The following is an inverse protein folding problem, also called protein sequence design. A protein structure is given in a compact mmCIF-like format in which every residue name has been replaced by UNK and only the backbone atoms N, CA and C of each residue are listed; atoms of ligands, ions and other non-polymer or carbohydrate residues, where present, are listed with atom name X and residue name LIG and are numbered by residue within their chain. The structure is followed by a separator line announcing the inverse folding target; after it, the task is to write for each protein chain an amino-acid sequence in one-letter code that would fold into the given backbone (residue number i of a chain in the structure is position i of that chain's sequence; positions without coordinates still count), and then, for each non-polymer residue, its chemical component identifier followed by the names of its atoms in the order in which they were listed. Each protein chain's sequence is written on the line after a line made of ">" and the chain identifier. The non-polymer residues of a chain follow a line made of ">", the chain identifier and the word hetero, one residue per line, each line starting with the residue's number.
data_IF_958531157073
#
_entry.id   IF_958531157073
#
_cell.length_a   1.000
_cell.length_b   1.000
_cell.length_c   1.000
_cell.angle_alpha   90.00
_cell.angle_beta   90.00
_cell.angle_gamma   90.00
#
_symmetry.space_group_name_H-M   'P 1'
#
loop_
_entity.id
_entity.type
_entity.pdbx_description
1 polymer ?
#
# COMPACT_ATOMS: atom_id res chain seq x y z
N UNK A 1 -2.34 -38.34 -37.04
CA UNK A 1 -1.18 -37.44 -36.88
C UNK A 1 -0.96 -37.33 -35.03
N UNK A 2 0.23 -38.29 -34.87
CA UNK A 2 0.40 -37.45 -33.52
C UNK A 2 0.64 -36.42 -32.99
N UNK A 3 -0.31 -35.36 -31.96
CA UNK A 3 0.33 -34.37 -31.60
C UNK A 3 1.17 -34.67 -30.29
N UNK A 4 2.13 -34.14 -30.88
CA UNK A 4 3.85 -34.15 -30.06
C UNK A 4 3.81 -33.28 -29.13
N UNK A 5 3.72 -33.48 -28.23
CA UNK A 5 3.45 -32.48 -26.85
C UNK A 5 4.81 -31.82 -26.89
N UNK A 6 4.91 -30.07 -27.25
CA UNK A 6 6.14 -29.95 -26.73
C UNK A 6 6.00 -29.28 -24.98
N UNK A 7 7.25 -29.97 -24.26
CA UNK A 7 6.86 -29.58 -23.21
C UNK A 7 7.71 -28.08 -22.59
N UNK A 8 6.48 -27.80 -21.70
CA UNK A 8 7.08 -26.20 -21.21
C UNK A 8 8.68 -26.14 -21.18
N UNK A 9 9.63 -26.92 -20.40
CA UNK A 9 11.11 -27.27 -20.13
C UNK A 9 11.82 -26.87 -21.44
N UNK A 10 11.50 -27.17 -22.82
CA UNK A 10 11.64 -26.94 -23.58
C UNK A 10 11.55 -25.45 -24.25
N UNK A 11 10.60 -24.92 -23.98
CA UNK A 11 10.26 -23.50 -24.34
C UNK A 11 11.33 -22.60 -24.05
N UNK A 12 11.61 -21.26 -24.62
CA UNK A 12 12.34 -20.60 -24.25
C UNK A 12 12.40 -20.15 -23.05
N UNK A 13 13.02 -19.75 -22.48
CA UNK A 13 12.95 -18.68 -20.86
C UNK A 13 12.09 -17.63 -21.02
N UNK A 14 11.50 -16.94 -22.13
CA UNK A 14 10.73 -15.49 -21.84
C UNK A 14 9.26 -16.46 -22.11
N UNK A 15 8.66 -17.90 -22.87
CA UNK A 15 7.74 -18.33 -22.44
C UNK A 15 7.44 -19.11 -21.70
N UNK A 16 8.29 -19.67 -20.79
CA UNK A 16 8.25 -20.42 -19.44
C UNK A 16 7.26 -19.52 -18.44
N UNK A 17 6.02 -19.86 -18.13
CA UNK A 17 5.27 -19.07 -17.04
C UNK A 17 5.96 -18.49 -15.74
N UNK A 18 7.04 -19.12 -14.88
CA UNK A 18 7.76 -18.61 -13.92
C UNK A 18 8.54 -17.79 -14.50
N UNK A 19 9.70 -17.76 -15.18
CA UNK A 19 10.96 -17.54 -15.88
C UNK A 19 10.34 -16.01 -16.23
N UNK A 20 8.95 -16.13 -17.10
CA UNK A 20 8.32 -14.44 -17.53
C UNK A 20 7.85 -13.81 -16.29
N UNK A 21 7.05 -14.62 -15.43
CA UNK A 21 7.29 -13.85 -14.13
C UNK A 21 8.44 -13.42 -13.51
N UNK A 22 9.23 -14.08 -13.47
CA UNK A 22 10.41 -13.32 -12.72
C UNK A 22 11.05 -11.86 -13.67
N UNK A 23 11.29 -12.73 -14.87
CA UNK A 23 11.80 -11.10 -16.27
C UNK A 23 11.10 -10.12 -16.55
N UNK A 24 9.31 -10.04 -16.66
CA UNK A 24 8.71 -9.42 -16.64
C UNK A 24 7.69 -8.90 -15.76
N UNK A 25 7.52 -9.36 -14.48
CA UNK A 25 6.58 -9.25 -13.74
C UNK A 25 5.20 -9.92 -14.15
N UNK A 26 4.68 -9.93 -13.09
CA UNK A 26 2.80 -10.39 -13.00
C UNK A 26 2.23 -10.50 -14.31
N UNK A 27 2.16 -8.84 -14.61
CA UNK A 27 0.78 -8.36 -15.88
C UNK A 27 1.32 -8.78 -16.99
N UNK A 28 2.22 -9.53 -17.41
CA UNK A 28 2.91 -10.09 -18.69
C UNK A 28 2.26 -11.46 -18.97
N UNK A 29 1.80 -11.49 -17.68
CA UNK A 29 0.93 -13.74 -17.62
C UNK A 29 -0.06 -13.23 -18.19
N UNK A 30 -0.62 -14.30 -19.24
CA UNK A 30 -2.26 -14.66 -19.22
C UNK A 30 -2.97 -15.30 -17.82
N UNK A 31 -4.33 -15.18 -17.73
CA UNK A 31 -4.68 -15.99 -16.80
C UNK A 31 -4.10 -17.39 -16.91
N UNK A 32 -4.27 -18.20 -18.39
CA UNK A 32 -3.63 -19.35 -18.17
C UNK A 32 -2.40 -19.74 -17.74
N UNK A 33 -1.55 -19.07 -18.02
CA UNK A 33 0.10 -18.96 -17.48
C UNK A 33 0.04 -18.92 -15.82
N UNK A 34 -1.03 -17.85 -15.24
CA UNK A 34 -0.58 -18.03 -13.89
C UNK A 34 -1.56 -19.41 -13.28
N UNK A 35 -2.41 -20.01 -14.16
CA UNK A 35 -3.35 -21.09 -13.43
C UNK A 35 -2.14 -22.28 -13.80
N UNK A 36 -1.32 -22.16 -14.41
CA UNK A 36 -0.16 -22.97 -14.78
C UNK A 36 0.98 -23.08 -13.88
N UNK A 37 1.41 -21.91 -13.14
CA UNK A 37 2.33 -22.08 -12.28
C UNK A 37 1.72 -23.04 -11.28
N UNK A 38 0.20 -21.78 -10.72
CA UNK A 38 0.14 -23.02 -9.59
C UNK A 38 -0.14 -24.35 -9.69
N UNK A 39 -0.82 -25.01 -10.73
CA UNK A 39 -0.84 -26.31 -10.86
C UNK A 39 0.87 -27.30 -10.82
N UNK A 40 1.86 -26.47 -11.40
CA UNK A 40 2.91 -26.70 -11.39
C UNK A 40 2.74 -27.09 -12.45
N UNK A 41 1.95 -28.28 -12.69
CA UNK A 41 2.63 -29.28 -14.17
C UNK A 41 1.26 -29.72 -14.58
N UNK A 42 1.26 -29.90 -15.91
CA UNK A 42 0.38 -30.61 -17.23
C UNK A 42 -0.35 -32.51 -17.12
N UNK A 43 -0.49 -32.78 -17.44
CA UNK A 43 -0.79 -34.24 -17.30
C UNK A 43 -0.15 -35.09 -18.33
N UNK A 44 0.05 -36.15 -18.51
CA UNK A 44 1.08 -36.92 -19.50
C UNK A 44 0.80 -36.37 -20.76
N UNK A 45 -0.01 -35.82 -21.17
CA UNK A 45 -0.28 -35.50 -22.70
C UNK A 45 -0.59 -34.32 -22.59
N UNK A 46 -0.67 -33.40 -22.31
CA UNK A 46 -0.60 -31.47 -22.52
C UNK A 46 -0.08 -30.92 -21.16
N UNK A 47 0.43 -29.88 -21.74
CA UNK A 47 1.26 -29.14 -20.61
C UNK A 47 0.64 -28.30 -19.70
N UNK A 48 1.44 -27.64 -18.54
CA UNK A 48 0.10 -27.41 -17.44
C UNK A 48 -0.31 -25.84 -18.29
N UNK A 49 -0.03 -25.11 -19.10
CA UNK A 49 -0.55 -24.44 -20.01
C UNK A 49 -1.70 -24.27 -20.46
N UNK A 50 -1.61 -25.61 -21.23
CA UNK A 50 -2.53 -26.12 -22.03
C UNK A 50 -3.94 -26.49 -21.11
N UNK A 51 -3.67 -27.25 -20.11
CA UNK A 51 -4.39 -27.96 -19.35
C UNK A 51 -5.43 -26.66 -18.70
N UNK A 52 -4.63 -25.57 -17.97
CA UNK A 52 -4.90 -24.28 -17.43
C UNK A 52 -5.89 -23.60 -19.11
N UNK A 53 -5.57 -24.29 -20.47
CA UNK A 53 -6.69 -23.17 -20.84
C UNK A 53 -7.83 -23.79 -21.11
N UNK A 54 -7.11 -25.60 -21.33
CA UNK A 54 -8.92 -26.27 -21.18
C UNK A 54 -9.73 -25.49 -20.22
N UNK A 55 -9.50 -25.54 -18.57
CA UNK A 55 -10.06 -25.64 -17.74
C UNK A 55 -10.88 -24.30 -18.07
N UNK A 56 -10.14 -22.63 -18.10
CA UNK A 56 -10.69 -21.54 -18.77
C UNK A 56 -11.79 -21.77 -19.30
N UNK A 57 -11.44 -22.13 -20.94
CA UNK A 57 -12.54 -22.67 -21.97
C UNK A 57 -14.08 -22.87 -21.15
N UNK A 58 -13.68 -24.32 -20.48
CA UNK A 58 -14.87 -24.52 -19.75
C UNK A 58 -15.93 -23.64 -18.96
N UNK A 59 -15.02 -22.45 -18.48
CA UNK A 59 -15.77 -21.76 -17.87
C UNK A 59 -16.04 -20.16 -18.72
N UNK A 60 -15.83 -20.35 -20.06
CA UNK A 60 -15.71 -19.29 -20.97
C UNK A 60 -14.84 -18.15 -20.44
N UNK A 61 -13.85 -18.65 -19.98
CA UNK A 61 -12.70 -17.77 -19.66
C UNK A 61 -12.91 -16.52 -18.94
N UNK A 62 -13.61 -17.20 -17.84
CA UNK A 62 -14.34 -16.16 -16.67
C UNK A 62 -13.68 -16.73 -15.17
N UNK A 63 -12.78 -16.01 -15.04
CA UNK A 63 -12.51 -15.62 -13.23
C UNK A 63 -13.41 -15.97 -12.36
N UNK A 64 -14.26 -15.50 -12.16
CA UNK A 64 -15.58 -15.16 -11.80
C UNK A 64 -16.14 -16.84 -11.65
N UNK A 65 -16.65 -17.32 -12.70
CA UNK A 65 -16.74 -18.54 -12.71
C UNK A 65 -16.18 -19.94 -12.76
N UNK A 66 -14.80 -20.10 -12.57
CA UNK A 66 -13.90 -20.45 -12.04
C UNK A 66 -13.67 -20.58 -10.53
N UNK A 67 -13.74 -19.29 -10.00
CA UNK A 67 -13.56 -19.57 -8.30
C UNK A 67 -14.78 -19.96 -7.87
N UNK A 68 -16.00 -19.83 -9.01
CA UNK A 68 -17.12 -21.07 -8.31
C UNK A 68 -17.35 -22.47 -8.08
N UNK A 69 -16.45 -22.75 -9.53
CA UNK A 69 -16.13 -24.40 -9.16
C UNK A 69 -15.77 -25.37 -8.07
N UNK A 70 -17.05 -26.31 -8.21
CA UNK A 70 -16.03 -27.06 -6.81
C UNK A 70 -14.91 -28.21 -6.81
N UNK A 71 -14.89 -28.70 -5.62
CA UNK A 71 -13.47 -29.50 -5.97
C UNK A 71 -13.84 -30.73 -6.91
N UNK A 72 -14.91 -31.54 -7.27
CA UNK A 72 -15.00 -32.29 -7.27
C UNK A 72 -15.41 -32.13 -9.32
N UNK A 73 -15.78 -30.75 -9.12
CA UNK A 73 -15.72 -30.10 -10.61
C UNK A 73 -13.87 -30.02 -11.23
N UNK A 74 -13.46 -29.73 -10.20
CA UNK A 74 -11.92 -29.18 -10.92
C UNK A 74 -11.54 -30.48 -11.13
N UNK A 75 -11.52 -31.68 -10.47
CA UNK A 75 -10.89 -32.56 -10.36
C UNK A 75 -11.60 -33.65 -11.23
N UNK A 76 -12.82 -33.39 -11.92
CA UNK A 76 -13.03 -33.71 -13.79
C UNK A 76 -12.46 -33.83 -14.50
N UNK A 77 -11.20 -32.86 -14.29
CA UNK A 77 -10.19 -32.66 -15.64
C UNK A 77 -8.95 -33.17 -15.44
N UNK A 78 -9.15 -33.94 -16.26
CA UNK A 78 -7.96 -35.08 -16.04
C UNK A 78 -6.49 -34.21 -16.36
N UNK A 79 -5.57 -35.04 -15.38
CA UNK A 79 -4.30 -34.04 -14.84
C UNK A 79 -4.75 -32.98 -13.49
N UNK A 80 -6.04 -32.81 -12.97
CA UNK A 80 -6.36 -31.96 -12.05
C UNK A 80 -6.49 -33.55 -10.79
N UNK A 81 -5.60 -33.82 -9.84
CA UNK A 81 -6.04 -34.06 -8.49
C UNK A 81 -5.83 -33.39 -7.51
N UNK A 82 -6.38 -33.93 -6.60
CA UNK A 82 -6.69 -33.26 -4.98
C UNK A 82 -5.64 -31.84 -5.11
N UNK A 83 -4.30 -32.07 -4.76
CA UNK A 83 -3.65 -31.36 -4.32
C UNK A 83 -3.65 -29.76 -5.36
N UNK A 84 -3.73 -29.84 -6.80
CA UNK A 84 -3.93 -29.03 -8.25
C UNK A 84 -5.35 -28.71 -7.20
N UNK A 85 -6.73 -28.32 -7.64
CA UNK A 85 -7.60 -28.51 -7.23
C UNK A 85 -7.94 -27.84 -5.49
N UNK A 86 -7.10 -27.84 -4.66
CA UNK A 86 -6.51 -27.36 -3.70
C UNK A 86 -5.90 -25.90 -3.92
N UNK A 87 -4.79 -26.25 -4.72
CA UNK A 87 -4.38 -25.11 -5.35
C UNK A 87 -4.51 -23.50 -5.58
N UNK A 88 -5.94 -24.13 -6.87
CA UNK A 88 -6.65 -23.42 -7.48
C UNK A 88 -7.64 -22.44 -6.57
N UNK A 89 -8.11 -23.54 -6.24
CA UNK A 89 -9.50 -23.09 -5.18
C UNK A 89 -8.75 -21.72 -4.05
N UNK A 90 -8.03 -22.63 -3.28
CA UNK A 90 -6.89 -21.18 -2.23
C UNK A 90 -6.55 -20.01 -3.22
N UNK A 91 -5.84 -20.16 -4.23
CA UNK A 91 -5.87 -18.72 -5.00
C UNK A 91 -6.99 -17.74 -5.55
N UNK A 92 -8.33 -18.52 -5.58
CA UNK A 92 -9.51 -18.05 -6.01
C UNK A 92 -9.80 -17.11 -4.63
N UNK A 93 -9.74 -18.33 -3.58
CA UNK A 93 -10.40 -18.11 -2.58
C UNK A 93 -10.19 -16.35 -2.10
N UNK A 94 -8.48 -16.21 -2.05
CA UNK A 94 -7.24 -15.46 -1.87
C UNK A 94 -8.27 -13.88 -2.49
N UNK A 95 -8.16 -14.67 -3.85
CA UNK A 95 -8.24 -13.25 -4.63
C UNK A 95 -9.87 -12.58 -3.93
N UNK A 96 -10.75 -13.35 -3.66
CA UNK A 96 -12.33 -13.38 -3.04
C UNK A 96 -11.84 -12.39 -2.39
N UNK A 97 -11.45 -12.93 -1.19
CA UNK A 97 -10.80 -12.18 0.45
C UNK A 97 -10.18 -10.66 -0.18
N UNK A 98 -9.66 -10.69 -0.86
CA UNK A 98 -8.20 -9.60 -1.38
C UNK A 98 -9.17 -8.30 -1.85
N UNK A 99 -10.55 -8.92 -2.44
CA UNK A 99 -11.42 -8.31 -3.34
C UNK A 99 -12.49 -7.79 -2.06
N UNK A 100 -12.93 -8.17 -0.91
CA UNK A 100 -13.74 -8.24 -0.28
C UNK A 100 -13.28 -7.21 1.13
N UNK A 101 -11.79 -7.40 0.97
CA UNK A 101 -10.84 -6.21 1.83
C UNK A 101 -11.20 -4.90 1.41
N UNK A 102 -12.50 -4.34 2.05
CA UNK A 102 -12.88 -2.49 2.10
C UNK A 102 -11.32 -2.32 1.67
N UNK A 103 -10.95 -1.36 0.42
CA UNK A 103 -10.02 -0.02 0.44
C UNK A 103 -9.84 0.21 2.01
N UNK A 104 -9.25 0.28 2.47
CA UNK A 104 -8.64 1.34 3.48
C UNK A 104 -8.86 2.80 3.07
N UNK A 105 -10.24 3.40 3.28
CA UNK A 105 -9.85 4.35 2.79
C UNK A 105 -9.36 5.93 3.47
N UNK A 106 -8.48 6.55 3.08
CA UNK A 106 -7.69 7.13 3.46
C UNK A 106 -8.33 8.28 3.96
N UNK A 107 -8.04 9.26 4.79
CA UNK A 107 -8.44 10.47 5.34
C UNK A 107 -8.12 11.14 4.23
N UNK A 108 -8.72 12.22 3.58
CA UNK A 108 -8.27 13.17 3.36
C UNK A 108 -8.44 14.97 3.87
N UNK A 109 -7.44 15.44 3.85
CA UNK A 109 -7.48 16.39 4.42
C UNK A 109 -7.53 17.42 3.39
N UNK A 110 -8.40 18.26 3.94
CA UNK A 110 -9.53 19.44 3.20
C UNK A 110 -9.41 20.88 3.90
N UNK A 111 -8.47 20.89 4.93
CA UNK A 111 -8.34 22.24 5.89
C UNK A 111 -7.55 21.51 7.00
N UNK A 112 -7.16 22.64 7.69
CA UNK A 112 -6.20 22.63 8.93
C UNK A 112 -7.32 22.03 10.28
N UNK A 113 -8.51 22.44 10.16
CA UNK A 113 -9.23 21.98 10.98
C UNK A 113 -9.46 20.23 10.74
N UNK A 114 -9.50 19.90 9.24
CA UNK A 114 -9.40 18.60 9.30
C UNK A 114 -8.71 17.84 9.90
N UNK A 115 -7.36 18.20 9.69
CA UNK A 115 -5.99 17.88 10.28
C UNK A 115 -6.22 18.07 11.61
N UNK A 116 -6.42 18.75 12.46
CA UNK A 116 -6.87 19.39 14.20
C UNK A 116 -8.10 18.07 14.53
N UNK A 117 -9.36 17.67 13.57
CA UNK A 117 -9.76 16.51 14.09
C UNK A 117 -8.95 15.32 14.36
N UNK A 118 -8.07 15.31 13.44
CA UNK A 118 -7.41 13.64 13.18
C UNK A 118 -6.46 13.57 14.27
N UNK A 119 -6.13 14.59 14.47
CA UNK A 119 -4.74 14.50 15.34
C UNK A 119 -4.98 15.32 17.13
N UNK A 120 -6.29 15.66 17.58
CA UNK A 120 -6.56 15.95 18.52
C UNK A 120 -6.51 14.72 19.43
N UNK A 121 -7.53 13.84 19.61
CA UNK A 121 -7.54 12.56 19.49
C UNK A 121 -6.29 11.57 19.83
N UNK A 122 -5.29 12.38 19.16
CA UNK A 122 -4.16 11.58 19.47
C UNK A 122 -3.34 12.06 20.78
N UNK A 123 -2.61 14.00 20.34
CA UNK A 123 -2.16 14.53 21.10
C UNK A 123 -2.66 15.66 21.67
N UNK A 124 -3.82 16.01 21.87
CA UNK A 124 -4.18 16.92 22.10
C UNK A 124 -4.45 17.21 23.79
N UNK A 125 -4.70 15.82 24.47
CA UNK A 125 -4.80 15.60 25.80
C UNK A 125 -3.84 14.87 26.86
N UNK A 126 -1.88 15.23 26.04
CA UNK A 126 -0.92 14.75 26.62
C UNK A 126 -0.69 15.33 27.46
N UNK A 127 0.26 15.35 28.31
CA UNK A 127 1.06 15.92 29.68
C UNK A 127 2.49 16.30 29.05
N UNK A 128 2.50 15.34 27.62
CA UNK A 128 4.14 16.33 27.23
C UNK A 128 4.14 16.49 26.53
N UNK A 129 4.89 17.04 25.52
CA UNK A 129 4.73 17.18 23.97
C UNK A 129 5.43 16.35 23.17
N UNK A 130 4.73 15.82 22.11
CA UNK A 130 4.98 15.30 20.64
C UNK A 130 4.81 15.70 19.84
N UNK A 131 5.99 15.44 18.53
CA UNK A 131 5.93 15.93 17.57
C UNK A 131 5.54 14.98 16.63
N UNK A 132 4.71 15.15 15.34
CA UNK A 132 4.31 14.00 14.52
C UNK A 132 4.05 14.53 13.29
N UNK A 133 4.40 13.59 12.24
CA UNK A 133 4.16 14.46 10.72
C UNK A 133 3.26 13.49 9.97
N UNK A 134 1.91 14.01 9.40
CA UNK A 134 0.98 12.91 8.46
C UNK A 134 1.85 12.92 6.97
N UNK A 135 2.00 11.90 6.86
CA UNK A 135 2.46 11.87 5.32
C UNK A 135 1.27 11.73 4.53
N UNK A 136 1.40 12.60 3.23
CA UNK A 136 -0.12 12.43 2.28
C UNK A 136 0.84 12.33 0.63
N UNK A 137 -0.47 11.36 -0.34
CA UNK A 137 -0.29 11.42 -0.83
C UNK A 137 -0.69 12.47 -2.14
N UNK A 138 -0.89 12.44 -3.21
CA UNK A 138 -0.71 13.94 -4.21
C UNK A 138 -2.65 13.91 -4.50
N UNK A 139 -3.58 13.11 -3.64
CA UNK A 139 -4.61 13.57 -3.43
C UNK A 139 -4.98 14.04 -2.19
N UNK A 140 -4.15 14.38 -1.32
CA UNK A 140 -4.23 14.99 0.07
C UNK A 140 -4.51 14.17 1.26
N UNK A 141 -4.52 12.67 0.57
CA UNK A 141 -4.77 11.87 1.46
C UNK A 141 -3.85 11.28 2.69
N UNK A 142 -4.29 11.23 3.97
CA UNK A 142 -3.20 10.11 5.01
C UNK A 142 -3.15 9.39 4.70
N UNK A 143 -1.30 8.42 3.95
CA UNK A 143 -1.14 7.67 3.75
C UNK A 143 -0.77 7.04 5.37
N UNK A 144 -0.12 7.51 5.78
CA UNK A 144 0.49 6.87 7.04
C UNK A 144 0.73 8.50 8.17
N UNK A 145 0.90 8.09 9.81
CA UNK A 145 1.60 8.73 11.03
C UNK A 145 1.95 8.41 11.27
N UNK A 146 3.38 9.42 11.80
CA UNK A 146 4.80 8.69 12.48
C UNK A 146 4.66 9.83 13.60
N UNK A 147 4.83 9.17 14.96
CA UNK A 147 5.55 10.40 16.16
C UNK A 147 6.99 10.48 15.88
N UNK A 148 7.54 11.26 16.04
CA UNK A 148 8.97 11.37 15.52
C UNK A 148 9.80 11.74 16.82
N UNK A 149 8.98 12.55 17.63
CA UNK A 149 9.96 12.60 18.86
C UNK A 149 8.70 12.68 19.80
N UNK A 150 9.06 12.77 21.59
CA UNK A 150 8.35 12.37 22.71
C UNK A 150 9.22 13.20 23.50
N UNK A 151 8.62 14.37 24.07
CA UNK A 151 9.40 15.53 24.01
C UNK A 151 10.02 15.06 25.67
N UNK A 152 11.37 15.86 26.45
CA UNK A 152 11.44 16.42 27.31
C UNK A 152 11.48 17.96 27.75
N UNK A 153 11.57 18.13 29.18
CA UNK A 153 11.22 19.58 29.02
C UNK A 153 11.76 20.75 28.74
N UNK A 154 12.48 20.39 27.61
CA UNK A 154 13.95 21.26 27.05
C UNK A 154 13.54 21.57 25.30
N UNK A 155 12.36 20.67 24.72
CA UNK A 155 12.45 20.90 23.29
C UNK A 155 12.32 19.50 22.67
N UNK A 156 11.44 19.10 21.52
CA UNK A 156 11.60 17.88 20.89
C UNK A 156 12.64 18.22 19.49
N UNK A 157 13.54 17.38 19.43
CA UNK A 157 14.68 17.11 18.52
C UNK A 157 14.38 16.48 17.40
N UNK A 158 13.37 17.05 16.54
CA UNK A 158 13.39 16.63 15.01
C UNK A 158 14.11 16.40 14.56
N UNK A 159 14.29 15.07 13.68
CA UNK A 159 15.59 15.17 12.60
C UNK A 159 14.79 14.51 11.49
N UNK A 160 15.27 15.91 10.59
CA UNK A 160 15.09 16.11 9.25
C UNK A 160 15.37 14.84 8.08
N UNK A 161 16.58 14.51 8.29
CA UNK A 161 16.81 13.17 7.78
C UNK A 161 15.65 11.70 7.61
N UNK A 162 15.38 12.04 8.99
CA UNK A 162 14.20 10.47 9.35
C UNK A 162 12.94 11.08 9.05
N UNK A 163 12.68 12.01 8.58
CA UNK A 163 11.31 12.98 7.94
C UNK A 163 11.42 12.40 6.62
N UNK A 164 12.48 12.65 5.79
CA UNK A 164 12.58 12.62 4.66
C UNK A 164 12.71 11.32 4.31
N UNK A 165 13.52 10.34 5.06
CA UNK A 165 13.93 9.12 4.81
C UNK A 165 12.36 8.51 4.65
N UNK A 166 11.30 8.40 5.53
CA UNK A 166 10.31 7.70 6.10
C UNK A 166 9.02 8.10 4.53
N UNK A 167 9.24 9.74 4.16
CA UNK A 167 8.79 9.97 3.15
C UNK A 167 8.61 9.52 1.78
N UNK A 168 9.88 9.09 1.53
CA UNK A 168 10.49 8.88 0.39
C UNK A 168 9.38 6.84 0.14
N UNK A 169 10.14 6.65 1.64
CA UNK A 169 10.11 4.54 1.72
C UNK A 169 8.38 4.69 1.46
N UNK A 170 7.56 5.84 1.99
CA UNK A 170 6.30 5.43 2.05
C UNK A 170 5.52 6.32 0.37
N UNK A 171 6.75 6.81 -0.51
CA UNK A 171 5.96 7.17 -1.77
C UNK A 171 5.07 8.66 -1.48
N UNK A 172 5.25 9.31 0.02
CA UNK A 172 4.55 10.93 0.40
C UNK A 172 5.68 11.70 -0.50
N UNK A 173 4.16 12.63 -1.56
CA UNK A 173 4.18 13.53 -1.90
C UNK A 173 3.98 15.09 -1.12
N UNK A 174 3.64 15.14 0.17
CA UNK A 174 3.61 16.03 0.72
C UNK A 174 3.42 15.81 2.16
N UNK A 175 3.95 16.72 3.32
CA UNK A 175 3.67 16.14 4.58
C UNK A 175 2.42 17.20 5.64
N UNK A 176 2.17 17.15 6.91
CA UNK A 176 1.80 18.14 7.35
C UNK A 176 2.53 17.81 8.72
N UNK A 177 2.78 18.77 9.32
CA UNK A 177 4.07 18.86 11.18
C UNK A 177 3.11 19.14 12.23
N UNK A 178 2.68 18.32 13.35
CA UNK A 178 1.86 18.28 13.99
C UNK A 178 2.61 18.42 15.20
N UNK A 179 2.42 19.30 16.15
CA UNK A 179 2.58 19.04 17.99
C UNK A 179 1.91 19.58 18.75
N UNK A 180 1.81 19.20 20.14
CA UNK A 180 0.86 19.41 21.10
C UNK A 180 1.38 20.60 22.16
N UNK A 181 1.14 21.38 22.74
CA UNK A 181 1.28 22.44 23.66
C UNK A 181 0.50 21.84 24.94
N UNK A 182 0.59 20.92 25.92
CA UNK A 182 0.33 20.48 26.88
C UNK A 182 -0.15 21.75 27.75
N UNK A 183 1.00 23.08 28.04
CA UNK A 183 0.14 24.68 28.08
C UNK A 183 -1.19 25.02 28.00
N UNK A 184 -1.85 24.45 26.78
CA UNK A 184 -2.63 25.40 25.97
C UNK A 184 -2.32 26.48 25.53
N UNK A 185 -1.03 27.08 25.53
CA UNK A 185 -0.62 27.98 24.65
C UNK A 185 -0.61 28.05 22.96
N UNK A 186 -0.86 28.66 21.91
CA UNK A 186 -1.50 28.32 20.77
C UNK A 186 -0.06 29.47 20.33
N UNK A 187 0.77 29.91 20.75
CA UNK A 187 1.69 31.10 20.27
C UNK A 187 3.19 30.10 20.00
N UNK A 188 3.16 29.96 18.77
CA UNK A 188 4.58 29.25 18.07
C UNK A 188 5.75 29.62 18.87
N UNK A 189 6.32 28.91 19.01
CA UNK A 189 8.21 29.21 19.70
C UNK A 189 8.78 29.83 18.75
N UNK A 190 9.40 30.31 18.96
CA UNK A 190 10.77 30.40 17.92
C UNK A 190 11.47 29.18 16.92
N UNK A 191 11.69 27.84 18.46
CA UNK A 191 11.76 26.74 17.56
C UNK A 191 10.94 26.11 16.82
N UNK A 192 9.97 26.09 16.79
CA UNK A 192 8.62 25.56 16.05
C UNK A 192 8.73 26.41 14.79
N UNK A 193 9.17 27.62 14.74
CA UNK A 193 9.03 28.68 13.40
C UNK A 193 10.96 27.65 12.54
N UNK A 194 11.70 27.77 13.61
CA UNK A 194 12.62 27.61 13.11
C UNK A 194 12.56 25.80 12.91
N UNK A 195 11.94 24.73 12.96
CA UNK A 195 12.01 23.73 12.61
C UNK A 195 11.13 23.62 11.27
N UNK A 196 10.20 24.29 11.35
CA UNK A 196 8.95 24.58 10.12
C UNK A 196 9.91 25.15 8.71
N UNK A 197 10.81 25.77 8.97
CA UNK A 197 11.57 26.76 7.70
C UNK A 197 12.57 25.32 7.39
N UNK A 198 13.06 24.82 8.13
CA UNK A 198 14.00 23.60 7.67
C UNK A 198 13.20 22.50 7.10
N UNK A 199 12.08 22.21 7.72
CA UNK A 199 11.58 21.10 7.19
C UNK A 199 11.12 21.42 5.90
N UNK A 200 10.18 22.81 5.55
CA UNK A 200 10.12 23.25 4.54
C UNK A 200 10.90 23.29 3.30
N UNK A 201 12.24 24.09 3.67
CA UNK A 201 13.10 23.90 2.82
C UNK A 201 13.98 22.40 2.28
N UNK A 202 13.84 21.90 3.34
CA UNK A 202 14.01 20.39 2.77
C UNK A 202 13.28 19.69 1.43
N UNK A 203 12.00 19.97 1.96
CA UNK A 203 11.26 19.19 1.25
C UNK A 203 10.93 19.89 0.11
N UNK A 204 10.96 21.06 -0.35
CA UNK A 204 11.18 21.85 -1.45
C UNK A 204 12.53 20.85 -2.57
N UNK A 205 13.29 20.96 -1.35
CA UNK A 205 14.46 20.15 -2.35
C UNK A 205 14.57 19.20 -3.08
N UNK A 206 13.42 18.28 -2.36
CA UNK A 206 12.99 16.77 -2.85
C UNK A 206 11.52 16.93 -3.17
N UNK A 207 11.47 17.80 -3.62
CA UNK A 207 9.69 17.90 -4.05
C UNK A 207 8.37 17.42 -3.68
N UNK A 208 9.00 16.99 -1.98
CA UNK A 208 8.07 16.88 -1.12
C UNK A 208 7.36 18.09 -0.21
N UNK A 209 6.59 18.62 -0.63
CA UNK A 209 5.56 19.97 0.56
C UNK A 209 5.18 19.90 1.64
N UNK A 210 5.94 20.48 2.29
CA UNK A 210 5.35 20.81 3.61
C UNK A 210 4.10 21.64 3.51
N UNK A 211 3.24 20.85 3.79
CA UNK A 211 1.29 22.09 3.71
C UNK A 211 1.19 22.99 4.75
N UNK A 212 1.89 22.09 5.96
CA UNK A 212 1.07 23.21 6.91
C UNK A 212 2.32 22.56 8.51
N UNK A 213 1.82 24.01 9.72
CA UNK A 213 2.25 23.17 10.95
C UNK A 213 0.92 23.35 11.76
N UNK A 214 0.30 22.51 12.55
CA UNK A 214 -0.42 22.63 13.56
C UNK A 214 0.00 22.67 14.81
N UNK A 215 -0.19 23.41 15.91
CA UNK A 215 0.03 23.19 17.38
C UNK A 215 -1.40 22.65 17.72
N UNK A 216 -1.79 21.37 18.15
CA UNK A 216 -2.65 21.43 18.76
C UNK A 216 -2.94 21.03 20.34
N UNK A 217 -4.14 22.24 20.94
CA UNK A 217 -4.40 21.62 22.15
C UNK A 217 -5.71 20.87 22.31
N UNK A 218 -5.79 20.99 24.04
CA UNK A 218 -7.38 20.01 24.06
C UNK A 218 -8.49 20.57 23.22
N UNK A 219 -8.74 21.82 22.97
CA UNK A 219 -9.65 22.32 22.30
C UNK A 219 -9.52 22.89 21.04
N UNK A 220 -8.42 23.66 20.80
CA UNK A 220 -8.53 24.72 20.18
C UNK A 220 -6.83 23.89 19.45
N UNK A 221 -6.51 24.49 18.02
CA UNK A 221 -5.82 24.37 17.35
C UNK A 221 -4.76 25.82 16.50
N UNK A 222 -3.98 25.85 15.88
CA UNK A 222 -2.98 27.39 15.41
C UNK A 222 -2.71 26.42 14.02
N UNK A 223 -2.59 27.01 13.33
CA UNK A 223 -2.13 26.50 12.08
C UNK A 223 -1.22 27.93 11.72
N UNK A 224 0.20 27.36 11.24
CA UNK A 224 1.30 28.26 10.69
C UNK A 224 0.64 29.01 9.06
N UNK A 225 -0.54 28.02 8.26
CA UNK A 225 -0.88 28.76 7.04
C UNK A 225 -1.82 29.72 7.08
N UNK A 226 -3.31 29.55 8.34
CA UNK A 226 -3.52 30.10 8.16
C UNK A 226 -3.85 31.76 8.83
N UNK A 227 -2.92 31.75 9.88
CA UNK A 227 -2.05 32.77 10.57
C UNK A 227 -1.13 33.21 9.19
N UNK A 228 -0.60 32.87 7.95
CA UNK A 228 -0.01 33.54 7.12
C UNK A 228 1.58 33.02 7.57
N UNK A 229 2.03 32.88 8.27
CA UNK A 229 3.78 32.78 8.58
C UNK A 229 4.68 31.65 8.03
N UNK A 230 3.91 30.76 7.34
CA UNK A 230 4.31 29.86 6.26
C UNK A 230 5.01 29.59 5.31
#
# INVERSE_FOLDING_TARGET
>A
MENSHFPIRNWSEDDKPREKLMLKGKSALSDAELIAILIGSGSRNESAVDLSKRILSSVANNLNALGKLSMAQLMNFKGIGEAKAISIMAAMELGRRRRAEEAVELTKITSSKSVFEMMQPIIGELPHEEFWILYLNNSNKVISKAQLSVGGITGTLVDVRLVFKMALEKGATALILCHNHPSGTLIPSDADKQITKKLKMAGDSLEIKVLDHLIVTETKYYSFVDEGIF
#
